data_IF_782475043508
#
_entry.id   IF_782475043508
#
_cell.length_a   1.000
_cell.length_b   1.000
_cell.length_c   1.000
_cell.angle_alpha   90.00
_cell.angle_beta   90.00
_cell.angle_gamma   90.00
#
_symmetry.space_group_name_H-M   'P 1'
#
loop_
_entity.id
_entity.type
_entity.pdbx_description
1 polymer ?
#
# COMPACT_ATOMS: atom_id res chain seq x y z
N UNK A 1 3.34 -15.98 2.98
CA UNK A 1 3.00 -14.69 2.88
C UNK A 1 3.05 -13.92 3.33
N UNK A 2 3.23 -14.34 4.70
CA UNK A 2 3.99 -13.16 5.81
C UNK A 2 5.41 -12.13 5.37
N UNK A 3 6.00 -13.06 5.20
CA UNK A 3 7.55 -12.26 4.60
C UNK A 3 7.11 -11.34 3.61
N UNK A 4 6.15 -10.97 2.30
CA UNK A 4 6.01 -10.02 1.57
C UNK A 4 4.96 -8.40 2.47
N UNK A 5 4.30 -8.91 2.99
CA UNK A 5 3.74 -8.18 3.94
C UNK A 5 4.51 -7.44 4.85
N UNK A 6 5.28 -8.12 5.59
CA UNK A 6 6.28 -7.64 6.40
C UNK A 6 7.17 -6.81 5.17
N UNK A 7 7.82 -7.13 4.61
CA UNK A 7 8.45 -6.34 3.86
C UNK A 7 7.98 -5.01 3.37
N UNK A 8 6.66 -4.95 2.68
CA UNK A 8 6.02 -3.63 2.21
C UNK A 8 5.74 -2.61 3.54
N UNK A 9 5.68 -3.58 4.66
CA UNK A 9 5.33 -2.20 5.79
C UNK A 9 6.70 -1.59 6.13
N UNK A 10 7.79 -3.05 6.31
CA UNK A 10 9.43 -2.00 6.50
C UNK A 10 9.53 -0.80 5.53
N UNK A 11 9.28 -0.97 4.17
CA UNK A 11 9.74 -0.14 2.95
C UNK A 11 8.48 1.21 3.19
N UNK A 12 7.42 1.02 3.74
CA UNK A 12 6.70 2.01 3.77
C UNK A 12 7.01 3.00 4.83
N UNK A 13 7.34 2.03 5.90
CA UNK A 13 7.79 3.57 7.17
C UNK A 13 9.23 3.75 6.92
N UNK A 14 9.96 3.62 6.13
CA UNK A 14 11.31 3.81 5.82
C UNK A 14 11.24 5.09 4.64
N UNK A 15 9.95 5.10 4.08
CA UNK A 15 10.13 6.02 3.28
C UNK A 15 9.74 6.90 3.80
N UNK A 16 10.28 8.41 3.08
CA UNK A 16 10.72 9.95 3.70
C UNK A 16 9.43 10.18 3.03
N UNK A 17 8.42 10.05 3.28
CA UNK A 17 6.79 11.09 2.33
C UNK A 17 5.94 9.84 2.44
N UNK A 18 4.93 9.66 2.31
CA UNK A 18 3.19 9.29 2.43
C UNK A 18 3.75 7.72 1.39
N UNK A 19 2.96 7.24 2.19
CA UNK A 19 3.26 5.21 1.41
C UNK A 19 1.49 4.70 1.82
N UNK A 20 1.14 4.36 1.27
CA UNK A 20 -0.35 3.31 1.59
C UNK A 20 0.19 2.15 1.49
N UNK A 21 0.01 0.89 2.28
CA UNK A 21 -0.43 -0.67 2.36
C UNK A 21 -1.76 -1.21 2.27
N UNK A 22 -2.25 -1.21 1.82
CA UNK A 22 -3.86 -2.24 1.61
C UNK A 22 -3.58 -3.36 1.80
N UNK A 23 -4.05 -4.61 2.90
CA UNK A 23 -3.62 -5.82 3.75
C UNK A 23 -5.08 -6.46 3.29
N UNK A 24 -5.18 -7.37 2.34
CA UNK A 24 -6.31 -8.07 2.22
C UNK A 24 -6.31 -9.46 3.28
N UNK A 25 -7.04 -9.44 4.29
CA UNK A 25 -7.64 -10.25 5.56
C UNK A 25 -8.44 -11.40 5.28
N UNK A 26 -8.58 -12.30 5.78
CA UNK A 26 -9.98 -13.14 5.71
C UNK A 26 -10.71 -12.86 6.92
N UNK A 27 -12.30 -12.24 6.02
CA UNK A 27 -13.36 -12.56 7.52
C UNK A 27 -13.90 -13.72 7.09
N UNK A 28 -13.65 -15.19 7.49
CA UNK A 28 -14.50 -15.99 7.37
C UNK A 28 -16.14 -16.47 7.07
N UNK A 29 -16.53 -15.29 8.53
CA UNK A 29 -17.50 -15.63 9.33
C UNK A 29 -18.39 -14.44 8.79
N UNK A 30 -18.52 -13.47 8.57
CA UNK A 30 -19.27 -12.17 8.07
C UNK A 30 -19.28 -12.28 6.00
N UNK A 31 -18.05 -12.13 5.67
CA UNK A 31 -17.80 -12.15 4.59
C UNK A 31 -17.63 -13.53 3.70
N UNK A 32 -16.94 -14.68 4.54
CA UNK A 32 -17.03 -15.99 3.88
C UNK A 32 -18.19 -16.70 3.30
N UNK A 33 -18.95 -16.56 5.07
CA UNK A 33 -20.56 -16.96 4.92
C UNK A 33 -21.62 -16.70 3.90
N UNK A 34 -22.00 -15.43 3.73
CA UNK A 34 -22.35 -14.04 2.45
C UNK A 34 -21.64 -14.73 1.39
N UNK A 35 -20.89 -14.74 0.85
CA UNK A 35 -19.86 -15.19 -0.37
C UNK A 35 -19.96 -16.70 -0.68
N UNK A 36 -20.89 -17.85 -0.31
CA UNK A 36 -20.58 -18.89 -0.33
C UNK A 36 -19.15 -19.98 0.00
N UNK A 37 -18.04 -18.95 0.51
CA UNK A 37 -17.46 -20.31 0.99
C UNK A 37 -17.59 -21.15 1.86
N UNK A 38 -17.16 -22.20 1.75
CA UNK A 38 -18.06 -23.47 2.61
C UNK A 38 -16.83 -23.86 3.11
N UNK A 39 -15.46 -23.62 3.63
CA UNK A 39 -14.51 -23.17 4.90
C UNK A 39 -13.85 -22.09 5.42
N UNK A 40 -13.12 -21.47 5.94
CA UNK A 40 -11.90 -20.48 5.66
C UNK A 40 -10.91 -20.85 5.21
N UNK A 41 -10.35 -22.18 4.90
CA UNK A 41 -9.43 -22.30 3.99
C UNK A 41 -9.47 -22.31 2.31
N UNK A 42 -11.18 -22.43 2.58
CA UNK A 42 -11.32 -21.76 0.74
C UNK A 42 -11.24 -20.69 0.59
N UNK A 43 -11.31 -19.63 1.20
CA UNK A 43 -11.35 -18.21 1.17
C UNK A 43 -9.55 -17.81 1.10
N UNK A 44 -8.76 -18.70 1.60
CA UNK A 44 -7.33 -18.16 2.22
C UNK A 44 -7.01 -19.04 0.63
N UNK A 45 -7.40 -20.02 0.44
CA UNK A 45 -6.79 -20.78 -1.48
C UNK A 45 -7.09 -19.75 -2.57
N UNK A 46 -8.73 -19.12 -2.41
CA UNK A 46 -9.25 -18.38 -3.70
C UNK A 46 -7.99 -16.94 -3.06
N UNK A 47 -7.89 -16.55 -1.99
CA UNK A 47 -7.42 -14.94 -2.35
C UNK A 47 -5.53 -15.47 -2.18
N UNK A 48 -5.08 -16.64 -2.60
CA UNK A 48 -3.77 -16.78 -2.89
C UNK A 48 -3.81 -17.04 -4.66
N UNK A 49 -4.75 -17.95 -5.46
CA UNK A 49 -5.35 -18.06 -6.37
C UNK A 49 -5.59 -16.69 -7.20
N UNK A 50 -5.92 -15.93 -6.79
CA UNK A 50 -6.53 -14.47 -7.41
C UNK A 50 -5.46 -13.13 -7.12
N UNK A 51 -4.75 -13.86 -6.23
CA UNK A 51 -3.35 -12.72 -5.85
C UNK A 51 -2.60 -12.82 -7.54
N UNK A 52 -1.91 -11.60 -7.76
CA UNK A 52 -1.32 -11.58 -8.93
C UNK A 52 -0.06 -10.41 -8.17
N UNK A 53 1.34 -10.69 -8.70
CA UNK A 53 2.26 -9.80 -8.56
C UNK A 53 2.02 -8.45 -9.46
N UNK A 54 2.68 -7.36 -8.70
CA UNK A 54 2.68 -6.10 -9.40
C UNK A 54 3.28 -6.30 -11.04
N UNK A 55 2.84 -5.32 -11.94
CA UNK A 55 3.16 -4.87 -12.99
C UNK A 55 2.85 -6.43 -14.48
N UNK A 56 1.80 -7.40 -13.64
CA UNK A 56 1.74 -8.53 -14.21
C UNK A 56 0.04 -7.98 -15.05
N UNK A 57 -0.25 -8.63 -15.89
CA UNK A 57 -1.61 -8.74 -16.21
C UNK A 57 -2.83 -9.19 -15.37
N UNK A 58 -3.70 -9.18 -14.97
CA UNK A 58 -4.66 -9.68 -14.52
C UNK A 58 -5.16 -11.03 -15.44
N UNK A 59 -5.40 -12.17 -14.73
CA UNK A 59 -6.36 -13.25 -16.09
C UNK A 59 -8.03 -13.41 -15.55
N UNK A 60 -8.11 -13.07 -14.56
CA UNK A 60 -10.06 -12.96 -13.96
C UNK A 60 -9.99 -11.65 -13.21
N UNK A 61 -11.10 -11.58 -13.52
CA UNK A 61 -12.16 -10.15 -13.30
C UNK A 61 -11.65 -9.86 -11.37
N UNK A 62 -11.97 -10.96 -11.24
CA UNK A 62 -11.99 -10.63 -9.21
C UNK A 62 -10.54 -10.92 -9.08
N UNK A 63 -9.32 -10.83 -10.24
CA UNK A 63 -7.81 -10.88 -9.51
C UNK A 63 -7.69 -9.80 -9.18
N UNK A 64 -6.84 -9.53 -8.21
CA UNK A 64 -6.43 -8.50 -7.50
C UNK A 64 -4.40 -8.58 -7.35
N UNK A 65 -3.74 -7.52 -7.50
CA UNK A 65 -2.51 -6.92 -7.22
C UNK A 65 -2.17 -7.05 -6.61
N UNK A 66 -0.83 -7.96 -6.44
CA UNK A 66 -0.05 -7.80 -4.52
C UNK A 66 1.42 -7.19 -5.38
N UNK A 67 2.12 -6.28 -4.19
CA UNK A 67 3.68 -6.19 -4.18
C UNK A 67 3.84 -4.30 -4.20
N UNK A 68 4.75 -3.91 -4.51
CA UNK A 68 4.68 -2.51 -4.94
C UNK A 68 4.14 -2.14 -6.09
N UNK A 69 3.04 -1.73 -5.92
CA UNK A 69 2.16 -1.07 -7.62
C UNK A 69 2.44 0.41 -8.04
N UNK A 70 2.70 0.85 -7.24
CA UNK A 70 3.57 2.12 -7.69
C UNK A 70 4.37 2.75 -6.66
N UNK A 71 5.47 3.77 -6.84
CA UNK A 71 6.05 4.31 -6.28
C UNK A 71 7.25 5.23 -6.83
N UNK A 72 7.40 6.45 -6.52
CA UNK A 72 7.81 8.19 -6.82
C UNK A 72 8.32 8.97 -5.44
N UNK A 73 9.04 9.42 -5.76
CA UNK A 73 10.19 10.29 -4.89
C UNK A 73 9.20 11.40 -5.34
N UNK A 74 8.56 11.95 -3.94
CA UNK A 74 8.71 13.92 -4.08
C UNK A 74 8.83 14.47 -2.70
N UNK A 75 8.97 15.59 -2.45
CA UNK A 75 9.41 16.32 -1.20
C UNK A 75 8.30 16.09 0.01
N UNK A 76 8.35 15.91 0.56
CA UNK A 76 7.37 15.45 2.18
C UNK A 76 6.91 17.06 1.97
N UNK A 77 5.63 16.75 3.04
CA UNK A 77 4.98 18.37 3.50
C UNK A 77 5.76 19.06 4.63
N UNK A 78 6.78 18.81 5.41
CA UNK A 78 7.69 19.87 6.01
C UNK A 78 8.70 19.90 5.54
N UNK A 79 9.12 19.36 4.56
CA UNK A 79 10.20 19.67 3.57
C UNK A 79 10.51 20.99 2.55
N UNK A 80 8.53 20.99 2.08
CA UNK A 80 8.42 21.87 1.46
C UNK A 80 7.77 22.58 2.18
N UNK A 81 7.47 23.01 3.55
CA UNK A 81 7.41 23.67 4.15
C UNK A 81 8.68 24.48 5.00
N UNK A 82 9.08 23.73 5.20
CA UNK A 82 10.71 24.44 5.68
C UNK A 82 11.31 25.29 4.65
N UNK A 83 11.20 24.71 3.11
CA UNK A 83 11.85 25.21 2.28
C UNK A 83 11.42 27.13 2.17
N UNK A 84 9.64 27.19 2.77
CA UNK A 84 9.06 27.75 2.58
C UNK A 84 9.39 29.25 3.67
N UNK A 85 10.00 28.56 4.92
CA UNK A 85 10.21 29.17 6.12
C UNK A 85 11.31 29.93 6.07
N UNK A 86 12.18 29.07 5.54
CA UNK A 86 14.08 29.58 5.06
C UNK A 86 13.64 30.92 3.91
N UNK A 87 12.80 30.94 2.84
CA UNK A 87 12.86 32.21 1.58
C UNK A 87 11.98 33.09 2.24
N UNK A 88 11.06 32.91 3.11
CA UNK A 88 10.59 34.05 3.81
C UNK A 88 11.70 34.83 4.87
N UNK A 89 12.38 34.15 5.50
CA UNK A 89 13.35 34.62 6.49
C UNK A 89 14.91 35.21 5.90
N UNK A 90 15.14 35.00 4.37
CA UNK A 90 16.29 35.36 3.62
C UNK A 90 15.63 36.88 3.08
N UNK A 91 14.47 36.85 2.72
CA UNK A 91 13.82 37.86 1.96
C UNK A 91 13.71 38.83 3.26
N UNK A 92 13.54 38.64 4.05
CA UNK A 92 13.27 39.40 5.89
C UNK A 92 14.52 40.38 6.04
N UNK A 93 15.51 40.04 5.34
CA UNK A 93 16.88 40.58 5.72
C UNK A 93 17.52 41.37 4.60
N UNK A 94 16.55 40.85 3.49
CA UNK A 94 17.19 42.36 2.34
C UNK A 94 16.18 43.37 2.21
N UNK A 95 15.53 44.41 3.06
CA UNK A 95 14.36 45.25 3.53
C UNK A 95 15.17 46.20 4.72
#
# INVERSE_FOLDING_TARGET
HNQLLTKLVMDAYNNPGFSLVEAISQCPVSYGRRNKFKTPADMLLWQKEHAFQAGKQATREEDFQIGEIFKSQAPEYTQEYDKLRQRLREGSHHG
#
